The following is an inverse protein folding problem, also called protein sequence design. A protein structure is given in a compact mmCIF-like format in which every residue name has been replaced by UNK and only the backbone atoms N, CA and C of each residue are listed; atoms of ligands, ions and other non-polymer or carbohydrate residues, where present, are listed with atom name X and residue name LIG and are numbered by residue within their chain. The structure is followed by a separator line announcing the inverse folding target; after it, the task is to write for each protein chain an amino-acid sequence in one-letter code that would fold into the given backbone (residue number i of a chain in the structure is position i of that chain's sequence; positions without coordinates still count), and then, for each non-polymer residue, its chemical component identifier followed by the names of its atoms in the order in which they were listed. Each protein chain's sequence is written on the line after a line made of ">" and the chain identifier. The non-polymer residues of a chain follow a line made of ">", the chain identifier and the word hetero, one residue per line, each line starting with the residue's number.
data_IF_424126260319
#
_entry.id   IF_424126260319
#
_cell.length_a   1.000
_cell.length_b   1.000
_cell.length_c   1.000
_cell.angle_alpha   90.00
_cell.angle_beta   90.00
_cell.angle_gamma   90.00
#
_symmetry.space_group_name_H-M   'P 1'
#
loop_
_entity.id
_entity.type
_entity.pdbx_description
1 polymer ?
#
# COMPACT_ATOMS: atom_id res chain seq x y z
N UNK A 1 9.08 0.58 35.29
CA UNK A 1 10.70 0.30 35.43
C UNK A 1 12.17 0.20 36.18
N UNK A 2 12.32 -0.37 36.88
CA UNK A 2 13.39 -0.36 37.70
C UNK A 2 14.89 -0.06 36.61
N UNK A 3 15.23 0.88 36.52
CA UNK A 3 16.00 1.57 36.84
C UNK A 3 17.41 1.37 37.71
N UNK A 4 17.54 0.14 37.83
CA UNK A 4 18.25 -0.21 38.89
C UNK A 4 19.57 0.13 38.93
N UNK A 5 20.33 0.48 40.12
CA UNK A 5 21.68 0.87 40.35
C UNK A 5 23.17 0.25 39.69
N UNK A 6 22.66 -0.80 38.56
CA UNK A 6 23.81 -1.69 37.40
C UNK A 6 24.04 -0.72 36.63
N UNK A 7 23.33 0.50 35.86
CA UNK A 7 24.40 0.91 34.77
C UNK A 7 25.60 1.83 35.15
N UNK A 8 25.48 2.71 36.53
CA UNK A 8 26.57 3.59 36.77
C UNK A 8 27.12 2.89 38.20
N UNK A 9 27.96 2.12 38.38
CA UNK A 9 28.10 1.46 39.70
C UNK A 9 28.88 2.70 40.72
N UNK A 10 29.31 3.82 40.25
CA UNK A 10 29.95 5.03 40.97
C UNK A 10 29.32 5.73 41.45
N UNK A 11 27.74 5.53 40.85
CA UNK A 11 27.12 6.15 41.73
C UNK A 11 26.80 5.41 43.44
N UNK A 12 27.27 4.59 43.64
CA UNK A 12 27.19 4.40 44.70
C UNK A 12 27.99 4.18 45.49
N UNK A 13 29.16 5.42 45.00
CA UNK A 13 29.92 5.84 45.80
C UNK A 13 30.11 7.85 46.11
N UNK A 14 29.12 8.40 46.02
CA UNK A 14 28.56 9.46 45.85
C UNK A 14 28.32 9.73 47.44
N UNK A 15 27.67 8.97 47.78
CA UNK A 15 27.31 9.71 49.82
C UNK A 15 28.57 9.30 50.37
N UNK A 16 29.48 8.34 49.97
CA UNK A 16 30.95 7.89 50.61
C UNK A 16 32.10 8.51 50.12
N UNK A 17 31.63 9.34 49.18
CA UNK A 17 32.89 10.27 48.56
C UNK A 17 32.83 12.21 49.05
N UNK A 18 31.71 12.16 48.77
CA UNK A 18 30.80 13.73 49.43
C UNK A 18 30.92 14.15 50.93
N UNK A 19 30.63 12.98 51.78
CA UNK A 19 30.80 12.91 52.85
C UNK A 19 31.90 13.54 53.88
N UNK A 20 33.21 12.28 53.20
CA UNK A 20 34.05 11.90 54.03
C UNK A 20 35.09 13.40 53.91
N UNK A 21 34.98 14.19 53.11
CA UNK A 21 36.08 14.92 53.05
C UNK A 21 35.93 16.72 53.78
N UNK A 22 34.64 16.49 54.10
CA UNK A 22 34.33 18.16 54.96
C UNK A 22 33.95 17.55 56.36
N UNK A 23 34.51 16.29 56.98
CA UNK A 23 34.10 16.19 58.41
C UNK A 23 35.36 15.86 59.78
N UNK A 24 36.78 16.05 58.56
CA UNK A 24 37.68 16.27 59.79
C UNK A 24 39.23 17.77 59.44
N UNK A 25 38.60 18.30 60.42
CA UNK A 25 39.60 19.27 60.87
C UNK A 25 39.38 20.59 60.21
N UNK A 26 38.88 21.45 61.10
CA UNK A 26 39.00 22.68 61.33
C UNK A 26 38.10 23.26 62.44
N UNK A 27 38.36 22.88 63.98
CA UNK A 27 38.81 23.62 64.89
C UNK A 27 39.81 24.70 65.40
N UNK A 28 38.96 25.94 65.18
CA UNK A 28 39.71 27.04 65.65
C UNK A 28 40.82 27.72 64.92
N UNK A 29 40.64 28.39 64.00
CA UNK A 29 41.42 29.92 63.61
C UNK A 29 41.10 30.60 62.62
N UNK A 30 40.61 31.79 62.49
CA UNK A 30 40.11 32.61 61.07
C UNK A 30 38.77 32.62 60.88
N UNK A 31 38.44 33.37 61.57
CA UNK A 31 36.95 34.16 61.41
C UNK A 31 36.32 34.81 59.86
N UNK A 32 37.34 34.99 59.26
CA UNK A 32 37.14 36.04 58.44
C UNK A 32 37.42 35.29 56.81
N UNK A 33 38.45 34.39 56.91
CA UNK A 33 38.66 33.71 55.19
C UNK A 33 37.70 32.64 55.29
N UNK A 34 37.19 32.01 56.58
CA UNK A 34 36.41 30.76 55.80
C UNK A 34 34.67 31.22 55.57
N UNK A 35 34.57 32.86 55.58
CA UNK A 35 32.93 33.54 55.10
C UNK A 35 32.75 32.95 53.30
N UNK A 36 34.13 33.78 52.82
CA UNK A 36 33.87 33.46 51.47
C UNK A 36 34.07 32.67 51.14
N UNK A 37 34.80 31.63 51.41
CA UNK A 37 34.78 29.75 51.01
C UNK A 37 33.06 29.47 51.16
N UNK A 38 32.77 30.01 52.56
CA UNK A 38 31.56 29.02 52.66
C UNK A 38 30.21 29.80 51.65
N UNK A 39 30.19 30.45 51.26
CA UNK A 39 29.35 31.57 50.83
C UNK A 39 29.71 31.21 48.84
N UNK A 40 30.67 31.18 48.45
CA UNK A 40 31.67 30.16 47.29
C UNK A 40 30.66 29.34 47.07
N UNK A 41 31.05 28.17 47.82
CA UNK A 41 30.44 26.69 48.37
C UNK A 41 28.63 26.96 48.20
N UNK A 42 28.16 28.07 49.24
CA UNK A 42 26.94 27.67 48.77
C UNK A 42 25.97 27.99 47.73
N UNK A 43 26.65 29.05 46.49
CA UNK A 43 26.54 29.41 45.51
C UNK A 43 26.87 28.62 44.42
N UNK A 44 27.71 27.38 44.41
CA UNK A 44 27.86 26.49 43.54
C UNK A 44 26.67 25.43 43.61
N UNK A 45 26.44 25.27 45.09
CA UNK A 45 25.00 24.59 45.60
C UNK A 45 24.10 25.27 44.84
N UNK A 46 23.60 26.20 45.28
CA UNK A 46 22.19 26.68 44.08
C UNK A 46 22.11 26.81 42.43
N UNK A 47 23.62 27.03 42.00
CA UNK A 47 23.79 26.85 40.50
C UNK A 47 23.73 25.84 40.16
N UNK A 48 24.01 24.04 41.21
CA UNK A 48 24.05 23.34 40.50
C UNK A 48 22.86 22.56 40.79
N UNK A 49 22.02 22.97 41.32
CA UNK A 49 20.47 23.09 41.76
C UNK A 49 20.03 23.46 40.80
N UNK A 50 19.98 24.72 40.02
CA UNK A 50 19.50 25.47 38.99
C UNK A 50 19.67 24.72 37.88
N UNK A 51 20.82 24.19 37.30
CA UNK A 51 21.11 23.30 36.21
C UNK A 51 20.20 22.07 36.32
N UNK A 52 20.11 21.36 37.73
CA UNK A 52 19.72 20.32 37.77
C UNK A 52 18.04 20.35 37.55
N UNK A 53 17.53 21.18 37.79
CA UNK A 53 15.97 21.65 38.20
C UNK A 53 15.63 21.67 36.64
N UNK A 54 16.57 22.77 35.98
CA UNK A 54 16.53 22.71 34.56
C UNK A 54 16.72 21.78 33.51
N UNK A 55 17.51 20.83 33.91
CA UNK A 55 17.62 19.61 32.85
C UNK A 55 16.61 18.55 33.31
N UNK A 56 16.08 18.21 34.66
CA UNK A 56 14.30 17.34 34.51
C UNK A 56 13.76 18.17 33.75
N UNK A 57 13.26 19.33 34.00
CA UNK A 57 12.43 19.91 32.91
C UNK A 57 11.87 19.66 31.85
N UNK A 58 13.53 20.02 31.41
CA UNK A 58 14.06 19.53 29.85
C UNK A 58 13.69 18.35 29.30
N UNK A 59 14.04 16.95 30.39
CA UNK A 59 14.03 15.58 30.29
C UNK A 59 12.35 15.18 30.30
N UNK A 60 11.38 15.90 31.45
CA UNK A 60 10.10 15.52 31.06
C UNK A 60 9.24 16.23 30.16
N UNK A 61 9.64 17.30 28.98
CA UNK A 61 9.28 17.49 27.69
C UNK A 61 9.64 16.72 26.48
N UNK A 62 10.72 16.46 26.65
CA UNK A 62 10.84 15.35 26.01
C UNK A 62 10.52 13.62 26.34
N UNK A 63 10.24 13.57 27.28
CA UNK A 63 9.47 12.36 27.52
C UNK A 63 7.87 12.57 27.22
N UNK A 64 7.28 13.74 27.27
CA UNK A 64 6.00 14.18 26.93
C UNK A 64 5.65 13.72 24.98
N UNK A 65 6.90 14.46 24.79
CA UNK A 65 6.92 14.83 23.42
C UNK A 65 7.42 12.79 22.34
N UNK A 66 7.78 12.24 23.61
CA UNK A 66 8.47 10.95 23.07
C UNK A 66 6.61 10.25 22.63
N UNK A 67 6.26 9.97 23.92
CA UNK A 67 4.63 9.76 24.41
C UNK A 67 3.84 10.45 23.23
N UNK A 68 3.86 11.40 22.60
CA UNK A 68 2.83 12.24 21.79
C UNK A 68 3.21 11.22 20.25
N UNK A 69 5.01 11.13 20.07
CA UNK A 69 5.05 10.66 18.83
C UNK A 69 4.90 9.38 19.07
N UNK A 70 4.56 8.67 19.97
CA UNK A 70 4.32 7.25 19.92
C UNK A 70 2.85 7.00 19.88
N UNK A 71 1.96 7.66 20.39
CA UNK A 71 0.47 7.74 20.33
C UNK A 71 0.34 7.97 18.99
N UNK A 72 0.90 8.79 18.15
CA UNK A 72 0.41 9.23 16.95
C UNK A 72 1.07 8.53 15.76
N UNK A 73 2.54 7.80 16.10
CA UNK A 73 2.68 7.00 15.05
C UNK A 73 2.08 5.05 14.83
N UNK A 74 1.47 4.67 16.50
CA UNK A 74 0.32 4.04 16.55
C UNK A 74 -0.97 4.49 15.88
N UNK A 75 -1.72 5.65 15.66
CA UNK A 75 -2.50 6.03 14.92
C UNK A 75 -2.21 5.91 13.43
N UNK A 76 -1.60 6.28 12.76
CA UNK A 76 -0.31 6.01 11.74
C UNK A 76 -0.64 4.60 10.93
N UNK A 77 -0.24 3.45 11.94
CA UNK A 77 0.04 2.10 11.89
C UNK A 77 -1.04 1.51 11.47
N UNK A 78 -2.46 2.08 12.22
CA UNK A 78 -3.60 1.75 12.25
C UNK A 78 -4.22 2.36 11.19
N UNK A 79 -4.33 3.35 10.55
CA UNK A 79 -4.30 3.62 9.55
C UNK A 79 -4.31 3.10 8.11
N UNK A 80 -2.92 3.03 7.84
CA UNK A 80 -2.04 2.49 7.01
C UNK A 80 -3.11 0.81 7.04
N UNK A 81 -2.90 -0.21 8.06
CA UNK A 81 -3.50 -0.87 7.61
C UNK A 81 -4.74 -1.21 7.17
N UNK A 82 -5.93 -0.08 7.65
CA UNK A 82 -7.05 0.10 6.84
C UNK A 82 -6.89 0.15 5.60
N UNK A 83 -6.20 0.84 5.41
CA UNK A 83 -5.63 1.32 3.73
C UNK A 83 -5.71 0.24 2.67
N UNK A 84 -4.64 -0.55 3.73
CA UNK A 84 -4.53 -1.72 2.87
C UNK A 84 -5.61 -2.54 3.16
N UNK A 85 -6.51 -2.85 3.91
CA UNK A 85 -7.27 -3.61 4.02
C UNK A 85 -8.38 -3.19 2.43
N UNK A 86 -8.73 -2.20 2.42
CA UNK A 86 -9.42 -1.27 1.34
C UNK A 86 -8.77 -1.26 0.03
N UNK A 87 -7.74 -1.19 0.19
CA UNK A 87 -7.03 -1.26 -1.06
C UNK A 87 -6.86 -2.84 -2.21
N UNK A 88 -6.47 -3.93 -0.88
CA UNK A 88 -7.14 -5.19 -1.19
C UNK A 88 -8.39 -6.00 -2.17
N UNK A 89 -9.37 -5.15 -1.25
CA UNK A 89 -10.81 -5.66 -1.08
C UNK A 89 -10.99 -4.84 -2.72
N UNK A 90 -10.53 -3.69 -3.41
CA UNK A 90 -10.84 -2.93 -4.61
C UNK A 90 -10.36 -3.20 -5.65
N UNK A 91 -8.53 -4.30 -5.47
CA UNK A 91 -7.95 -4.87 -6.41
C UNK A 91 -9.03 -6.66 -6.35
N UNK A 92 -9.66 -6.86 -5.69
CA UNK A 92 -10.34 -7.74 -5.93
C UNK A 92 -11.81 -7.32 -6.41
N UNK A 93 -12.39 -6.64 -6.10
CA UNK A 93 -13.36 -6.21 -7.03
C UNK A 93 -13.15 -5.85 -8.68
N UNK A 94 -12.17 -5.15 -8.86
CA UNK A 94 -11.17 -5.01 -10.23
C UNK A 94 -11.01 -6.29 -11.08
N UNK A 95 -9.85 -7.49 -10.35
CA UNK A 95 -9.95 -9.08 -10.80
C UNK A 95 -11.36 -9.28 -11.38
N UNK A 96 -12.65 -9.02 -10.47
CA UNK A 96 -13.50 -9.89 -10.72
C UNK A 96 -13.96 -8.98 -11.95
N UNK A 97 -14.50 -7.50 -12.08
CA UNK A 97 -15.06 -6.35 -12.97
C UNK A 97 -13.70 -6.98 -14.55
N UNK A 98 -12.77 -7.35 -14.30
CA UNK A 98 -12.00 -7.63 -15.47
C UNK A 98 -12.51 -8.67 -16.15
N UNK A 99 -12.49 -10.10 -15.25
CA UNK A 99 -12.21 -11.45 -16.01
C UNK A 99 -14.57 -10.94 -16.37
N UNK A 100 -15.04 -10.89 -15.81
CA UNK A 100 -16.93 -10.35 -16.24
C UNK A 100 -16.69 -9.63 -17.61
N UNK A 101 -16.05 -8.67 -17.43
CA UNK A 101 -15.63 -7.50 -18.91
C UNK A 101 -15.00 -8.79 -19.91
N UNK A 102 -13.76 -9.32 -19.97
CA UNK A 102 -13.60 -11.11 -20.44
C UNK A 102 -14.62 -11.63 -21.17
N UNK A 103 -15.31 -12.23 -20.02
CA UNK A 103 -16.34 -12.93 -20.57
C UNK A 103 -17.54 -12.07 -21.42
N UNK A 104 -17.95 -11.01 -21.45
CA UNK A 104 -18.82 -10.36 -22.13
C UNK A 104 -18.33 -10.35 -23.84
N UNK A 105 -17.39 -9.24 -23.27
CA UNK A 105 -16.35 -9.17 -24.50
C UNK A 105 -16.55 -10.45 -25.81
N UNK A 106 -15.85 -11.78 -25.26
CA UNK A 106 -16.32 -12.84 -25.46
C UNK A 106 -17.39 -13.38 -26.17
N UNK A 107 -18.11 -13.28 -25.18
CA UNK A 107 -19.67 -13.92 -25.56
C UNK A 107 -20.46 -12.67 -26.99
N UNK A 108 -19.86 -12.04 -26.88
CA UNK A 108 -20.72 -10.60 -28.35
C UNK A 108 -19.57 -10.74 -29.33
N UNK A 109 -18.51 -11.11 -29.42
CA UNK A 109 -17.48 -11.55 -30.44
C UNK A 109 -18.20 -12.74 -30.87
N UNK A 110 -18.29 -13.83 -30.31
CA UNK A 110 -19.16 -15.29 -30.57
C UNK A 110 -20.62 -15.00 -30.99
N UNK A 111 -21.21 -13.97 -30.63
CA UNK A 111 -22.86 -13.65 -31.00
C UNK A 111 -22.25 -12.87 -32.19
N UNK A 112 -21.59 -12.15 -32.80
CA UNK A 112 -21.47 -11.46 -33.68
C UNK A 112 -21.14 -12.27 -34.80
N UNK A 113 -20.44 -13.33 -34.48
CA UNK A 113 -19.70 -13.98 -35.45
C UNK A 113 -21.01 -14.84 -35.88
N UNK A 114 -21.75 -15.87 -35.31
CA UNK A 114 -22.43 -16.36 -35.39
C UNK A 114 -23.90 -16.17 -36.19
N UNK A 115 -23.81 -14.54 -36.20
CA UNK A 115 -24.92 -13.61 -36.85
C UNK A 115 -24.80 -13.44 -38.45
N UNK A 116 -23.20 -13.23 -38.33
CA UNK A 116 -22.51 -12.72 -39.90
C UNK A 116 -22.04 -14.26 -40.90
N UNK A 117 -21.96 -14.90 -39.79
CA UNK A 117 -22.39 -16.70 -40.47
C UNK A 117 -23.22 -16.66 -40.87
N UNK A 118 -24.70 -16.68 -40.33
CA UNK A 118 -25.94 -17.03 -40.64
C UNK A 118 -26.62 -16.00 -41.59
N UNK A 119 -26.00 -14.66 -41.50
CA UNK A 119 -26.44 -14.17 -42.81
C UNK A 119 -25.91 -14.26 -43.85
N UNK A 120 -24.49 -14.45 -43.95
CA UNK A 120 -23.72 -14.86 -45.23
C UNK A 120 -24.40 -16.43 -45.73
N UNK A 121 -24.34 -17.58 -45.02
CA UNK A 121 -25.26 -18.49 -45.66
C UNK A 121 -26.23 -18.04 -46.43
N UNK A 122 -27.14 -17.51 -45.48
CA UNK A 122 -29.05 -17.19 -46.17
C UNK A 122 -28.34 -16.26 -47.60
N UNK A 123 -27.76 -15.47 -47.58
CA UNK A 123 -27.29 -14.85 -48.93
C UNK A 123 -26.96 -15.85 -50.22
N UNK A 124 -26.11 -16.52 -49.79
CA UNK A 124 -25.82 -17.33 -50.58
C UNK A 124 -26.53 -18.76 -50.90
N UNK A 125 -27.36 -18.91 -50.63
CA UNK A 125 -28.14 -20.28 -50.52
C UNK A 125 -29.38 -19.71 -51.37
N UNK A 126 -30.12 -18.33 -50.95
CA UNK A 126 -30.84 -17.98 -51.47
C UNK A 126 -30.70 -17.23 -53.24
N UNK A 127 -28.97 -16.66 -53.29
CA UNK A 127 -28.47 -16.79 -54.40
C UNK A 127 -28.28 -18.14 -55.32
N UNK A 128 -28.30 -19.20 -54.70
CA UNK A 128 -28.45 -20.37 -55.80
C UNK A 128 -29.61 -21.01 -55.57
N UNK A 129 -30.83 -20.96 -54.86
CA UNK A 129 -32.37 -20.82 -55.04
C UNK A 129 -32.60 -21.96 -54.19
N UNK A 130 -31.97 -21.98 -53.74
CA UNK A 130 -32.42 -23.35 -52.53
C UNK A 130 -33.08 -22.80 -51.30
N UNK A 131 -34.21 -22.74 -51.90
CA UNK A 131 -35.39 -22.74 -50.23
C UNK A 131 -36.12 -23.77 -49.83
N UNK A 132 -35.76 -24.58 -48.90
CA UNK A 132 -37.05 -25.50 -48.41
C UNK A 132 -37.74 -24.36 -47.42
N UNK A 133 -37.60 -23.56 -46.73
CA UNK A 133 -38.73 -23.04 -45.94
C UNK A 133 -38.48 -21.69 -46.26
N UNK A 134 -40.04 -20.99 -46.68
CA UNK A 134 -40.22 -19.00 -46.73
C UNK A 134 -40.00 -18.35 -45.35
N UNK A 135 -41.12 -19.18 -44.48
CA UNK A 135 -40.94 -18.17 -42.61
C UNK A 135 -39.46 -18.03 -42.48
N UNK A 136 -38.61 -18.92 -42.56
CA UNK A 136 -36.75 -18.80 -42.13
C UNK A 136 -36.11 -17.81 -43.20
N UNK A 137 -36.36 -17.47 -44.27
CA UNK A 137 -36.03 -16.51 -45.10
C UNK A 137 -36.53 -15.51 -45.55
N UNK A 138 -37.55 -15.02 -44.73
CA UNK A 138 -38.37 -14.28 -44.46
C UNK A 138 -37.90 -13.48 -42.85
N UNK A 139 -37.52 -14.46 -42.06
CA UNK A 139 -37.01 -13.97 -40.77
C UNK A 139 -35.80 -14.01 -40.84
N UNK A 140 -34.88 -14.14 -41.63
CA UNK A 140 -33.52 -13.54 -41.79
C UNK A 140 -33.63 -12.35 -42.10
N UNK A 141 -34.12 -11.51 -42.93
CA UNK A 141 -33.89 -10.37 -43.38
C UNK A 141 -34.36 -9.54 -42.17
N UNK A 142 -35.08 -9.83 -41.04
CA UNK A 142 -35.37 -9.36 -40.05
C UNK A 142 -34.10 -8.83 -39.05
N UNK A 143 -32.83 -10.00 -39.64
CA UNK A 143 -31.77 -9.77 -38.52
C UNK A 143 -30.94 -8.76 -39.30
N UNK A 144 -30.68 -7.43 -38.73
CA UNK A 144 -30.05 -6.70 -39.22
C UNK A 144 -28.48 -6.23 -38.51
N UNK A 145 -27.56 -6.45 -39.29
CA UNK A 145 -26.32 -6.30 -38.25
C UNK A 145 -25.58 -4.94 -38.82
N UNK A 146 -25.59 -4.10 -37.82
CA UNK A 146 -25.22 -2.45 -38.00
C UNK A 146 -23.68 -2.69 -38.81
N UNK A 147 -23.62 -2.40 -39.42
CA UNK A 147 -21.82 -2.62 -40.31
C UNK A 147 -20.79 -1.42 -39.66
N UNK A 148 -21.58 -0.39 -38.90
CA UNK A 148 -20.90 0.78 -38.04
C UNK A 148 -20.52 -0.17 -36.73
N UNK A 149 -20.96 -1.09 -36.32
CA UNK A 149 -20.59 -2.00 -34.88
C UNK A 149 -19.64 -2.76 -34.79
N UNK A 150 -19.67 -3.50 -36.20
CA UNK A 150 -18.37 -4.78 -36.32
C UNK A 150 -17.45 -4.64 -36.71
N UNK A 151 -16.57 -4.61 -36.37
CA UNK A 151 -14.95 -4.28 -36.55
C UNK A 151 -14.58 -5.07 -37.65
N UNK A 152 -14.26 -4.32 -39.18
CA UNK A 152 -13.50 -5.03 -39.97
C UNK A 152 -12.56 -6.22 -39.51
N UNK A 153 -11.44 -6.59 -38.74
CA UNK A 153 -11.40 -7.82 -38.82
C UNK A 153 -11.87 -8.59 -38.14
N UNK A 154 -13.16 -8.37 -36.92
CA UNK A 154 -14.08 -9.28 -36.86
C UNK A 154 -14.74 -9.84 -37.51
N UNK A 155 -15.23 -9.18 -38.84
CA UNK A 155 -16.21 -9.57 -40.11
C UNK A 155 -15.12 -10.24 -40.48
N UNK A 156 -14.30 -9.86 -40.85
CA UNK A 156 -12.82 -10.55 -42.42
C UNK A 156 -13.12 -12.47 -41.45
N UNK A 157 -12.83 -12.72 -39.89
CA UNK A 157 -12.63 -13.68 -39.58
C UNK A 157 -13.66 -14.38 -39.83
N UNK A 158 -15.02 -14.22 -40.32
CA UNK A 158 -16.20 -15.10 -40.22
C UNK A 158 -16.70 -14.97 -40.82
N UNK A 159 -16.34 -13.98 -42.21
CA UNK A 159 -17.05 -14.25 -43.67
C UNK A 159 -15.92 -14.37 -44.80
N UNK A 160 -16.07 -15.47 -45.42
CA UNK A 160 -14.61 -15.93 -46.28
C UNK A 160 -14.77 -14.96 -47.38
N UNK A 161 -13.43 -13.92 -47.35
CA UNK A 161 -13.12 -13.21 -48.46
C UNK A 161 -11.51 -13.91 -49.28
N UNK A 162 -11.70 -13.02 -50.35
CA UNK A 162 -10.35 -13.73 -51.10
C UNK A 162 -9.06 -13.71 -50.46
N UNK A 163 -8.61 -12.85 -48.97
CA UNK A 163 -7.47 -12.66 -48.20
C UNK A 163 -7.87 -13.66 -46.66
N UNK A 164 -9.29 -14.15 -46.70
CA UNK A 164 -9.26 -15.23 -45.43
C UNK A 164 -9.15 -16.71 -46.23
N UNK A 165 -8.83 -16.95 -47.63
CA UNK A 165 -8.81 -17.91 -48.55
C UNK A 165 -7.15 -17.94 -48.45
N UNK A 166 -6.10 -17.28 -47.97
CA UNK A 166 -4.76 -17.45 -48.46
C UNK A 166 -4.03 -17.69 -46.89
N UNK A 167 -3.96 -17.83 -45.99
CA UNK A 167 -3.39 -17.74 -44.85
C UNK A 167 -3.85 -19.07 -44.07
N UNK A 168 -3.30 -20.16 -43.41
CA UNK A 168 -2.10 -20.61 -43.62
C UNK A 168 -2.49 -21.78 -43.09
N UNK A 169 -1.98 -23.19 -43.43
CA UNK A 169 -2.17 -24.44 -42.75
C UNK A 169 -1.27 -24.15 -41.54
N UNK A 170 -1.38 -24.45 -40.73
CA UNK A 170 -0.99 -24.26 -38.98
C UNK A 170 -0.68 -25.95 -39.06
N UNK A 171 0.05 -26.44 -39.50
CA UNK A 171 0.97 -27.43 -39.20
C UNK A 171 1.50 -27.58 -37.61
N UNK A 172 0.60 -27.21 -36.86
CA UNK A 172 1.66 -27.15 -35.11
C UNK A 172 1.85 -28.83 -34.92
N UNK A 173 2.60 -29.67 -35.59
CA UNK A 173 3.12 -30.72 -35.39
C UNK A 173 4.75 -29.95 -34.57
N UNK A 174 4.89 -29.99 -33.86
CA UNK A 174 6.06 -30.20 -32.35
C UNK A 174 6.35 -29.70 -31.19
N UNK A 175 6.63 -30.92 -30.44
CA UNK A 175 6.96 -31.64 -29.50
C UNK A 175 7.05 -30.23 -28.49
N UNK A 176 6.85 -30.55 -27.33
CA UNK A 176 7.34 -29.61 -25.81
C UNK A 176 7.66 -30.97 -25.09
N UNK A 177 8.87 -31.51 -24.42
CA UNK A 177 9.38 -32.37 -23.77
C UNK A 177 9.34 -31.29 -22.59
#
# INVERSE_FOLDING_TARGET
>A
MELSVKNFPWLKDIHKNLISDYQDDYEDEYEEEGIEDKHEINTLREEIKTIHQTYQKEIRKLEDECQYLDELNDENIQEIKRNQEEIDKMNDDNKYLILKCSLLINSREEWIGRALKLQFLFKEIEKVGLKQSEIIFEAYKDVDIPDSEVPLGLRERFIPTILTNSVEDDDDEEDAF
#
